data_IF_402517604830
#
_entry.id   IF_402517604830
#
_cell.length_a   1.000
_cell.length_b   1.000
_cell.length_c   1.000
_cell.angle_alpha   90.00
_cell.angle_beta   90.00
_cell.angle_gamma   90.00
#
_symmetry.space_group_name_H-M   'P 1'
#
loop_
_entity.id
_entity.type
_entity.pdbx_description
1 polymer ?
#
# COMPACT_ATOMS: atom_id res chain seq x y z
N UNK A 1 -29.46 56.71 -35.68
CA UNK A 1 -28.31 55.86 -35.98
C UNK A 1 -27.80 55.39 -34.64
N UNK A 2 -28.49 53.82 -34.86
CA UNK A 2 -28.00 53.14 -34.10
C UNK A 2 -26.78 52.00 -34.44
N UNK A 3 -25.59 52.53 -33.96
CA UNK A 3 -24.40 51.56 -34.36
C UNK A 3 -24.92 50.29 -33.84
N UNK A 4 -24.56 49.28 -34.23
CA UNK A 4 -25.09 47.65 -33.86
C UNK A 4 -23.51 47.48 -34.24
N UNK A 5 -23.22 47.14 -32.79
CA UNK A 5 -21.69 46.33 -32.55
C UNK A 5 -21.77 45.42 -32.79
N UNK A 6 -21.03 44.92 -33.66
CA UNK A 6 -20.96 42.94 -33.95
C UNK A 6 -20.82 42.60 -33.28
N UNK A 7 -21.83 41.46 -32.67
CA UNK A 7 -21.81 40.36 -32.37
C UNK A 7 -20.31 39.93 -32.78
N UNK A 8 -19.59 39.45 -30.92
CA UNK A 8 -18.10 38.81 -31.29
C UNK A 8 -18.27 37.55 -32.05
N UNK A 9 -17.55 37.51 -33.32
CA UNK A 9 -17.42 36.62 -34.44
C UNK A 9 -17.20 35.20 -33.49
N UNK A 10 -18.70 34.25 -33.63
CA UNK A 10 -19.12 33.01 -32.44
C UNK A 10 -17.91 32.34 -32.75
N UNK A 11 -16.38 32.32 -31.99
CA UNK A 11 -15.83 30.90 -30.92
C UNK A 11 -17.27 30.28 -31.30
N UNK A 12 -17.06 29.09 -31.90
CA UNK A 12 -18.16 28.38 -31.68
C UNK A 12 -17.75 27.62 -30.62
N UNK A 13 -17.76 28.04 -29.30
CA UNK A 13 -17.70 26.86 -28.26
C UNK A 13 -18.67 25.73 -29.03
N UNK A 14 -17.86 24.92 -29.86
CA UNK A 14 -18.54 23.63 -29.35
C UNK A 14 -18.12 22.83 -28.45
N UNK A 15 -18.96 22.66 -27.44
CA UNK A 15 -18.26 22.48 -26.59
C UNK A 15 -18.68 20.98 -27.42
N UNK A 16 -17.55 20.56 -27.35
CA UNK A 16 -17.30 19.09 -27.90
C UNK A 16 -17.31 18.28 -26.55
N UNK A 17 -18.40 18.00 -26.02
CA UNK A 17 -18.46 16.71 -25.13
C UNK A 17 -17.81 15.70 -26.26
N UNK A 18 -16.38 15.70 -25.64
CA UNK A 18 -15.77 14.51 -26.23
C UNK A 18 -16.29 13.09 -25.57
N UNK A 19 -17.53 12.90 -26.04
CA UNK A 19 -17.68 11.38 -26.01
C UNK A 19 -16.84 10.79 -26.59
N UNK A 20 -15.77 10.28 -26.28
CA UNK A 20 -14.70 9.47 -26.75
C UNK A 20 -14.44 8.97 -28.35
N UNK A 21 -15.26 9.45 -29.48
CA UNK A 21 -15.30 9.79 -30.74
C UNK A 21 -14.71 11.12 -30.61
N UNK A 22 -13.40 11.49 -30.25
CA UNK A 22 -12.58 12.56 -30.50
C UNK A 22 -12.37 12.46 -31.98
N UNK A 23 -13.81 13.00 -32.65
CA UNK A 23 -13.34 13.58 -34.13
C UNK A 23 -13.00 14.80 -33.67
N UNK A 24 -11.49 14.39 -33.61
CA UNK A 24 -10.63 15.17 -33.37
C UNK A 24 -10.13 15.72 -35.00
N UNK A 25 -11.53 16.01 -35.34
CA UNK A 25 -11.90 16.71 -36.77
C UNK A 25 -11.41 17.83 -36.47
N UNK A 26 -10.55 18.64 -36.72
CA UNK A 26 -10.06 19.74 -36.71
C UNK A 26 -10.79 21.40 -36.43
N UNK A 27 -11.86 21.28 -35.74
CA UNK A 27 -12.45 22.04 -35.57
C UNK A 27 -13.40 21.91 -34.23
N UNK A 28 -12.62 21.45 -33.21
CA UNK A 28 -13.42 21.60 -31.68
C UNK A 28 -12.42 22.55 -31.15
N UNK A 29 -13.00 23.42 -30.96
CA UNK A 29 -12.33 24.30 -29.61
C UNK A 29 -12.17 24.03 -28.28
N UNK A 30 -11.68 22.98 -27.77
CA UNK A 30 -11.60 22.96 -26.63
C UNK A 30 -12.44 24.17 -25.61
N UNK A 31 -12.52 24.46 -24.62
CA UNK A 31 -12.93 25.03 -23.94
C UNK A 31 -12.27 24.79 -22.06
N UNK A 32 -12.41 25.81 -21.59
CA UNK A 32 -11.83 25.21 -19.98
C UNK A 32 -10.52 24.75 -19.91
N UNK A 33 -10.12 23.71 -19.62
CA UNK A 33 -9.10 22.86 -19.71
C UNK A 33 -8.63 23.01 -21.14
N UNK A 34 -9.43 23.18 -22.01
CA UNK A 34 -8.66 22.58 -23.09
C UNK A 34 -9.44 24.00 -24.62
N UNK A 35 -8.92 24.78 -24.35
CA UNK A 35 -10.29 26.50 -25.20
C UNK A 35 -8.73 25.90 -26.39
N UNK A 36 -9.76 25.89 -27.80
CA UNK A 36 -9.05 26.27 -28.91
C UNK A 36 -9.93 27.01 -29.33
N UNK A 37 -9.18 27.63 -30.09
CA UNK A 37 -10.03 28.69 -31.31
C UNK A 37 -10.07 27.77 -32.35
N UNK A 38 -10.93 28.57 -33.16
CA UNK A 38 -11.25 27.57 -34.55
C UNK A 38 -10.20 27.19 -35.84
N UNK A 39 -8.82 28.04 -35.60
CA UNK A 39 -8.04 28.13 -36.50
C UNK A 39 -6.63 27.11 -35.85
N UNK A 40 -5.76 27.90 -34.79
CA UNK A 40 -4.89 27.21 -34.37
C UNK A 40 -5.22 26.30 -33.15
N UNK A 41 -5.97 26.50 -32.45
CA UNK A 41 -7.10 26.16 -31.36
C UNK A 41 -7.16 24.83 -31.50
N UNK A 42 -7.77 24.58 -32.82
CA UNK A 42 -8.73 23.58 -32.68
C UNK A 42 -7.66 22.03 -33.05
N UNK A 43 -6.47 22.89 -33.35
CA UNK A 43 -5.32 21.37 -33.24
C UNK A 43 -4.94 21.09 -32.21
N UNK A 44 -4.88 22.33 -31.57
CA UNK A 44 -4.11 21.87 -30.04
C UNK A 44 -5.02 20.99 -28.88
N UNK A 45 -6.31 21.40 -29.27
CA UNK A 45 -7.62 20.94 -28.44
C UNK A 45 -7.57 19.31 -28.99
N UNK A 46 -7.38 19.46 -30.01
CA UNK A 46 -7.74 17.61 -30.80
C UNK A 46 -6.20 16.33 -30.29
N UNK A 47 -5.29 17.40 -30.34
CA UNK A 47 -3.99 16.49 -29.81
C UNK A 47 -4.30 16.84 -28.41
N UNK A 48 -5.00 17.57 -27.56
CA UNK A 48 -4.86 17.53 -25.84
C UNK A 48 -5.58 16.39 -25.38
N UNK A 49 -6.88 16.10 -26.35
CA UNK A 49 -8.03 15.08 -26.05
C UNK A 49 -7.47 13.66 -26.58
N UNK A 50 -7.08 13.61 -27.62
CA UNK A 50 -6.49 12.46 -27.91
C UNK A 50 -5.02 11.73 -26.96
N UNK A 51 -4.12 12.23 -26.67
CA UNK A 51 -3.20 12.17 -25.19
C UNK A 51 -4.02 12.16 -23.74
N UNK A 52 -4.75 12.66 -23.69
CA UNK A 52 -5.67 11.71 -22.55
C UNK A 52 -6.31 10.88 -22.78
N UNK A 53 -7.07 10.70 -23.42
CA UNK A 53 -7.72 9.27 -24.28
C UNK A 53 -6.87 8.36 -23.80
N UNK A 54 -5.89 8.41 -24.82
CA UNK A 54 -4.73 7.18 -24.79
C UNK A 54 -4.18 7.00 -23.37
N UNK A 55 -3.87 8.51 -21.92
CA UNK A 55 -3.72 8.06 -20.78
C UNK A 55 -5.24 7.11 -19.90
N UNK A 56 -6.22 7.47 -20.57
CA UNK A 56 -7.69 6.46 -19.88
C UNK A 56 -7.65 5.41 -20.38
N UNK A 57 -7.00 4.99 -21.56
CA UNK A 57 -7.11 3.52 -22.06
C UNK A 57 -5.72 2.53 -21.58
N UNK A 58 -5.50 2.55 -20.27
CA UNK A 58 -4.62 1.85 -19.65
C UNK A 58 -5.39 0.55 -19.62
N UNK A 59 -5.62 -0.63 -19.90
CA UNK A 59 -6.25 -2.10 -19.82
C UNK A 59 -6.47 -2.40 -18.76
N UNK A 60 -7.86 -2.90 -18.65
CA UNK A 60 -8.57 -2.95 -17.40
C UNK A 60 -7.69 -4.21 -16.77
N UNK A 61 -6.85 -4.98 -17.83
CA UNK A 61 -5.39 -6.02 -17.10
C UNK A 61 -4.66 -4.97 -15.94
N UNK A 62 -4.34 -3.57 -15.88
CA UNK A 62 -3.66 -3.21 -14.82
C UNK A 62 -3.76 -2.58 -13.61
N UNK A 63 -5.20 -2.75 -13.83
CA UNK A 63 -6.02 -1.79 -12.68
C UNK A 63 -5.90 -3.00 -10.99
N UNK A 64 -5.98 -3.82 -11.82
CA UNK A 64 -6.04 -5.18 -10.32
C UNK A 64 -4.77 -5.78 -9.81
N UNK A 65 -3.48 -5.15 -10.33
CA UNK A 65 -2.42 -5.41 -9.95
C UNK A 65 -1.88 -4.72 -8.91
N UNK A 66 -1.10 -5.16 -7.63
CA UNK A 66 -0.72 -4.89 -6.37
C UNK A 66 0.27 -3.87 -7.34
N UNK A 67 0.85 -2.46 -6.52
CA UNK A 67 1.55 -1.78 -6.90
C UNK A 67 2.65 -2.64 -6.48
N UNK A 68 4.37 -2.15 -7.05
CA UNK A 68 5.68 -3.04 -7.12
C UNK A 68 6.71 -1.90 -6.17
N UNK A 69 6.60 -1.93 -4.80
CA UNK A 69 8.11 -1.43 -3.89
C UNK A 69 9.49 -1.67 -4.43
N UNK A 70 10.15 -1.14 -5.67
CA UNK A 70 11.74 -1.26 -5.55
C UNK A 70 12.52 -0.59 -4.17
N UNK A 71 13.14 -1.63 -3.74
CA UNK A 71 14.05 -1.38 -2.66
C UNK A 71 15.65 -1.57 -3.64
N UNK A 72 16.47 -0.33 -3.57
CA UNK A 72 17.50 -0.04 -4.24
C UNK A 72 18.61 -0.51 -2.51
N UNK A 73 19.79 -1.67 -2.58
CA UNK A 73 20.46 -1.63 -1.69
C UNK A 73 21.95 -1.46 -2.18
N UNK A 74 23.18 -0.98 -1.81
CA UNK A 74 24.45 -0.82 -1.60
C UNK A 74 25.06 0.24 -1.36
N UNK A 75 26.27 0.50 -1.28
CA UNK A 75 27.04 1.68 -0.84
C UNK A 75 26.82 2.98 -1.51
N UNK A 76 27.21 4.44 -1.33
CA UNK A 76 27.35 4.97 -1.69
C UNK A 76 27.88 5.04 -2.61
N UNK A 77 27.63 5.90 -4.25
CA UNK A 77 28.12 5.84 -5.60
C UNK A 77 28.41 4.42 -6.38
N UNK A 78 27.66 3.27 -5.72
CA UNK A 78 27.11 2.05 -6.18
C UNK A 78 26.64 2.68 -8.02
N UNK A 79 25.99 3.15 -8.11
CA UNK A 79 25.04 3.57 -8.92
C UNK A 79 23.60 3.28 -8.39
N UNK A 80 23.05 3.08 -7.63
CA UNK A 80 21.22 2.85 -7.39
C UNK A 80 20.86 4.47 -8.04
N UNK A 81 21.13 5.24 -7.38
CA UNK A 81 20.42 6.55 -7.89
C UNK A 81 20.01 6.27 -9.73
N UNK A 82 21.21 6.24 -10.45
CA UNK A 82 21.21 6.13 -11.89
C UNK A 82 19.70 4.78 -12.13
N UNK A 83 20.24 4.07 -11.46
CA UNK A 83 18.89 3.31 -12.05
C UNK A 83 17.48 3.43 -11.40
N UNK A 84 17.07 4.03 -9.96
CA UNK A 84 16.43 4.36 -9.74
C UNK A 84 15.97 5.42 -10.40
N UNK A 85 16.60 6.37 -11.12
CA UNK A 85 15.64 6.90 -12.09
C UNK A 85 15.79 6.81 -13.41
N UNK A 86 16.43 5.90 -13.77
CA UNK A 86 15.93 5.09 -15.28
C UNK A 86 14.88 4.19 -15.11
N UNK A 87 14.33 3.45 -13.92
CA UNK A 87 13.02 2.73 -13.29
C UNK A 87 12.26 3.71 -13.30
N UNK A 88 12.63 4.83 -13.04
CA UNK A 88 10.94 5.70 -12.57
C UNK A 88 10.62 6.86 -14.45
N UNK A 89 11.92 6.52 -15.35
CA UNK A 89 11.49 7.07 -16.66
C UNK A 89 10.93 6.21 -17.42
N UNK A 90 11.31 4.75 -17.50
CA UNK A 90 10.46 3.91 -18.40
C UNK A 90 9.04 3.68 -17.79
N UNK A 91 8.89 3.93 -16.31
CA UNK A 91 7.49 4.00 -16.05
C UNK A 91 6.20 5.22 -16.36
N UNK A 92 6.84 5.97 -17.22
CA UNK A 92 5.87 6.68 -17.83
C UNK A 92 5.45 7.51 -16.99
N UNK A 93 5.83 8.00 -15.81
CA UNK A 93 5.00 8.54 -14.38
C UNK A 93 4.38 7.46 -13.62
N UNK A 94 4.11 6.41 -13.51
CA UNK A 94 3.20 5.44 -13.14
C UNK A 94 4.01 5.23 -11.65
N UNK A 95 5.59 5.91 -11.58
CA UNK A 95 6.26 5.14 -10.22
C UNK A 95 6.59 6.77 -9.49
N UNK A 96 7.08 6.84 -8.26
CA UNK A 96 7.27 7.70 -7.74
C UNK A 96 8.79 7.51 -7.04
N UNK A 97 9.18 8.17 -6.94
CA UNK A 97 11.14 8.07 -6.19
C UNK A 97 11.01 8.96 -5.26
N UNK A 98 11.19 7.64 -3.82
CA UNK A 98 11.79 8.25 -2.40
C UNK A 98 12.91 7.92 -2.39
N UNK A 99 13.70 9.33 -1.71
CA UNK A 99 14.85 9.41 -1.42
C UNK A 99 15.26 9.87 -0.18
N UNK A 100 15.87 9.30 0.61
CA UNK A 100 16.06 9.76 2.14
C UNK A 100 16.72 11.30 2.01
N UNK A 101 17.97 11.36 0.93
CA UNK A 101 18.17 12.72 1.15
C UNK A 101 18.01 13.97 0.70
N UNK A 102 16.93 13.96 -0.60
CA UNK A 102 15.81 14.58 -0.94
C UNK A 102 14.96 14.92 0.20
N UNK A 103 14.18 13.97 1.28
CA UNK A 103 13.62 14.23 2.19
C UNK A 103 14.35 15.05 3.33
N UNK A 104 15.81 14.56 3.49
CA UNK A 104 16.69 15.58 4.50
C UNK A 104 16.31 17.15 3.81
N UNK A 105 16.87 17.20 2.84
CA UNK A 105 16.30 18.54 1.73
C UNK A 105 15.75 19.46 1.98
N UNK A 106 13.96 18.33 1.45
CA UNK A 106 12.75 19.58 1.89
C UNK A 106 12.50 19.67 3.23
N UNK A 107 12.92 18.89 4.10
CA UNK A 107 12.69 19.46 5.82
C UNK A 107 13.99 20.12 6.52
N UNK A 108 14.74 21.19 5.53
CA UNK A 108 15.87 21.83 5.52
C UNK A 108 16.43 20.95 6.90
N UNK A 109 16.74 20.31 7.30
CA UNK A 109 17.33 19.59 8.22
C UNK A 109 18.83 19.75 8.08
N UNK A 110 19.83 20.23 9.33
CA UNK A 110 21.23 20.36 9.47
C UNK A 110 21.71 19.41 8.58
N UNK A 111 22.98 19.44 7.80
CA UNK A 111 23.91 18.99 7.38
C UNK A 111 25.05 17.44 9.08
N UNK A 112 25.15 16.83 8.42
CA UNK A 112 25.59 16.09 9.72
C UNK A 112 26.80 16.16 10.20
N UNK A 113 27.39 17.23 9.82
CA UNK A 113 28.40 17.46 10.73
C UNK A 113 28.20 18.85 11.64
N UNK A 114 26.87 19.39 11.49
CA UNK A 114 26.27 20.10 12.57
C UNK A 114 24.95 19.42 13.69
N UNK A 115 25.66 18.19 13.65
CA UNK A 115 24.99 17.76 14.97
C UNK A 115 23.46 17.22 14.33
N UNK A 116 23.26 16.52 13.35
CA UNK A 116 21.81 15.66 13.15
C UNK A 116 21.31 14.87 14.33
N UNK A 117 20.49 15.17 14.87
CA UNK A 117 20.08 14.44 16.27
C UNK A 117 19.17 13.16 15.78
N UNK A 118 19.13 12.07 16.26
CA UNK A 118 18.00 10.71 16.50
C UNK A 118 16.64 11.28 16.06
N UNK A 119 16.23 12.67 16.32
CA UNK A 119 14.98 12.97 16.13
C UNK A 119 14.30 13.24 14.72
N UNK A 120 15.60 14.04 14.36
CA UNK A 120 15.57 14.46 12.77
C UNK A 120 15.64 13.38 12.18
N UNK A 121 16.02 12.17 12.48
CA UNK A 121 16.49 10.94 11.15
C UNK A 121 14.95 10.16 11.39
N UNK A 122 14.15 10.07 12.91
CA UNK A 122 13.38 9.45 13.02
C UNK A 122 12.39 10.42 12.20
N UNK A 123 12.07 11.65 12.17
CA UNK A 123 11.14 12.35 11.41
C UNK A 123 11.12 12.27 9.66
N UNK A 124 12.15 12.38 9.38
CA UNK A 124 12.39 11.58 7.61
C UNK A 124 12.62 10.24 7.31
N UNK A 125 12.65 9.32 8.43
CA UNK A 125 11.87 7.86 8.48
C UNK A 125 10.10 8.06 8.32
N UNK A 126 9.84 8.38 9.03
CA UNK A 126 8.48 8.71 9.21
C UNK A 126 7.57 9.43 7.84
N UNK A 127 8.71 10.46 7.38
CA UNK A 127 8.29 11.04 5.78
C UNK A 127 7.99 10.05 4.92
N UNK A 128 9.22 9.50 4.78
CA UNK A 128 9.23 8.03 3.73
C UNK A 128 8.73 6.92 3.98
N UNK A 129 8.00 6.43 4.86
CA UNK A 129 7.03 5.69 5.33
C UNK A 129 6.08 6.07 4.77
N UNK A 130 5.15 7.18 5.38
CA UNK A 130 4.01 8.12 4.91
C UNK A 130 4.00 8.33 3.19
N UNK A 131 4.98 8.80 2.54
CA UNK A 131 5.09 9.20 1.29
C UNK A 131 5.08 7.79 0.30
N UNK A 132 5.99 6.74 1.08
CA UNK A 132 6.01 4.94 0.03
C UNK A 132 4.38 4.91 0.39
N UNK A 133 3.85 4.96 1.21
CA UNK A 133 2.45 4.51 1.70
C UNK A 133 1.57 5.07 0.86
N UNK A 134 1.32 6.32 0.82
CA UNK A 134 0.17 7.62 0.23
C UNK A 134 0.30 6.83 -1.41
N UNK A 135 1.81 6.61 -1.86
CA UNK A 135 2.14 6.84 -3.34
C UNK A 135 1.67 5.20 -3.56
N UNK A 136 1.85 3.76 -2.20
CA UNK A 136 1.39 2.49 -2.86
C UNK A 136 -0.32 2.94 -2.88
N UNK A 137 -0.51 3.43 -1.92
CA UNK A 137 -2.47 3.34 -1.62
C UNK A 137 -3.08 4.18 -2.59
N UNK A 138 -2.22 5.28 -3.64
CA UNK A 138 -2.60 5.90 -4.70
C UNK A 138 -2.38 4.82 -6.39
N UNK A 139 -2.48 3.53 -5.94
CA UNK A 139 -1.82 2.53 -7.13
C UNK A 139 -0.48 3.14 -7.61
N UNK A 140 0.27 3.66 -7.16
CA UNK A 140 1.51 4.05 -7.68
C UNK A 140 2.73 3.19 -7.41
N UNK A 141 3.46 2.56 -8.03
CA UNK A 141 4.64 1.90 -8.17
C UNK A 141 6.06 2.51 -7.41
N UNK A 142 6.09 2.08 -6.19
CA UNK A 142 7.58 3.27 -5.83
C UNK A 142 8.74 2.26 -5.77
N UNK A 143 9.99 3.12 -6.44
CA UNK A 143 11.41 3.32 -6.11
C UNK A 143 12.09 3.89 -5.05
N UNK A 144 12.01 3.18 -3.77
CA UNK A 144 13.08 3.90 -2.28
C UNK A 144 14.33 3.43 -2.82
N UNK A 145 15.05 5.06 -3.03
CA UNK A 145 16.38 4.98 -3.34
C UNK A 145 17.46 4.97 -2.36
N UNK A 146 17.26 4.37 -1.34
CA UNK A 146 18.40 4.31 -0.44
C UNK A 146 19.61 3.33 0.07
N UNK A 147 20.21 3.38 1.11
CA UNK A 147 21.42 2.56 0.96
C UNK A 147 20.82 1.03 1.77
N UNK A 148 19.67 0.89 2.50
CA UNK A 148 19.68 -0.63 3.12
C UNK A 148 20.64 -1.88 3.01
N UNK A 149 21.48 -1.02 3.53
CA UNK A 149 22.49 -2.00 4.11
C UNK A 149 22.54 -2.40 5.45
N UNK A 150 21.10 -2.29 6.37
CA UNK A 150 20.97 -3.01 7.69
C UNK A 150 19.30 -3.14 7.71
N UNK A 151 19.56 -4.22 8.76
CA UNK A 151 17.90 -4.65 8.85
C UNK A 151 16.92 -3.55 9.05
N UNK A 152 16.88 -2.75 9.77
CA UNK A 152 16.10 -1.95 10.69
C UNK A 152 14.97 -1.23 9.52
N UNK A 153 15.90 -0.40 8.69
CA UNK A 153 15.53 0.42 7.76
C UNK A 153 14.23 -0.04 6.68
N UNK A 154 14.72 -1.25 6.16
CA UNK A 154 13.99 -2.26 5.46
C UNK A 154 12.89 -2.67 5.89
N UNK A 155 12.87 -3.15 8.01
CA UNK A 155 11.93 -3.49 8.42
C UNK A 155 11.10 -3.22 8.12
N UNK A 156 11.17 -1.37 8.79
CA UNK A 156 10.63 -0.41 8.97
C UNK A 156 9.51 -0.16 8.11
N UNK A 157 10.25 -0.01 6.35
CA UNK A 157 9.46 -0.03 4.95
C UNK A 157 8.64 -1.15 5.15
N UNK A 158 8.90 -2.21 4.82
CA UNK A 158 7.89 -3.15 4.97
C UNK A 158 6.54 -3.29 6.08
N UNK A 159 6.43 -2.69 7.39
CA UNK A 159 5.80 -2.81 8.06
C UNK A 159 4.88 -1.84 7.60
N UNK A 160 5.06 -0.39 7.04
CA UNK A 160 4.66 0.44 6.56
C UNK A 160 3.67 0.52 5.52
N UNK A 161 4.47 -0.31 4.52
CA UNK A 161 3.70 -1.21 2.97
C UNK A 161 2.52 -2.65 2.93
N UNK A 162 2.90 -2.69 4.48
CA UNK A 162 2.09 -3.76 4.77
C UNK A 162 2.19 -5.15 3.83
N UNK A 163 1.25 -5.98 3.27
CA UNK A 163 0.56 -6.50 2.18
C UNK A 163 0.29 -5.71 0.95
N UNK A 164 0.61 -4.37 0.88
CA UNK A 164 -0.82 -3.77 0.02
C UNK A 164 0.14 -3.65 -1.64
N UNK A 165 1.62 -3.98 -1.47
CA UNK A 165 2.77 -3.72 -2.61
C UNK A 165 3.58 -5.06 -2.61
N UNK A 166 3.90 -5.34 -3.80
CA UNK A 166 5.48 -6.58 -3.75
C UNK A 166 5.94 -5.80 -3.85
N UNK A 167 7.43 -6.37 -3.18
CA UNK A 167 8.82 -5.81 -2.98
C UNK A 167 9.99 -6.62 -4.31
N UNK A 168 10.44 -6.00 -4.83
CA UNK A 168 11.76 -6.32 -5.58
C UNK A 168 12.61 -5.50 -5.15
N UNK A 169 13.99 -6.36 -5.08
CA UNK A 169 15.22 -5.68 -4.57
C UNK A 169 16.32 -5.81 -5.55
N UNK A 170 16.58 -4.54 -5.66
CA UNK A 170 17.89 -4.13 -6.82
C UNK A 170 18.97 -4.17 -5.75
N UNK A 171 19.88 -5.08 -5.94
CA UNK A 171 20.70 -5.56 -5.55
C UNK A 171 22.68 -4.27 -5.72
N UNK A 172 23.03 -3.54 -5.30
CA UNK A 172 24.25 -3.46 -5.48
C UNK A 172 25.65 -3.28 -4.65
N UNK A 173 25.39 -4.03 -4.06
CA UNK A 173 26.60 -4.60 -2.67
C UNK A 173 27.29 -5.31 -3.15
N UNK A 174 27.67 -5.85 -4.36
CA UNK A 174 28.61 -6.07 -5.24
C UNK A 174 29.64 -5.28 -5.43
N UNK A 175 29.39 -4.03 -5.81
CA UNK A 175 30.14 -3.10 -6.38
C UNK A 175 31.18 -2.87 -5.09
N UNK A 176 32.68 -3.25 -5.40
CA UNK A 176 33.86 -3.11 -4.91
C UNK A 176 33.74 -1.49 -3.98
N UNK A 177 33.84 -1.60 -2.70
CA UNK A 177 34.64 -0.53 -1.65
C UNK A 177 35.13 0.60 -2.45
N UNK A 178 36.43 0.52 -3.04
CA UNK A 178 37.06 1.55 -3.98
C UNK A 178 36.74 1.73 -5.19
N UNK A 179 35.92 1.06 -6.02
CA UNK A 179 35.33 2.07 -6.71
C UNK A 179 34.03 2.92 -6.69
N UNK A 180 33.46 2.23 -5.66
CA UNK A 180 32.78 3.13 -4.76
C UNK A 180 33.18 4.67 -4.62
N UNK A 181 34.24 4.95 -3.69
CA UNK A 181 34.68 5.56 -3.49
C UNK A 181 35.53 6.36 -4.66
N UNK A 182 35.99 5.74 -5.09
CA UNK A 182 36.50 6.31 -6.66
C UNK A 182 35.32 7.26 -7.49
N UNK A 183 34.30 6.69 -7.72
CA UNK A 183 32.87 7.37 -8.42
C UNK A 183 32.62 8.30 -7.30
N UNK A 184 32.53 8.08 -5.87
CA UNK A 184 32.30 9.78 -4.84
C UNK A 184 33.44 10.81 -5.24
N UNK A 185 34.83 10.48 -5.02
CA UNK A 185 35.41 11.93 -5.11
C UNK A 185 35.37 12.35 -6.54
N UNK A 186 34.44 12.08 -7.48
CA UNK A 186 34.32 12.48 -9.09
C UNK A 186 32.77 13.01 -9.42
N UNK A 187 32.07 13.31 -7.83
CA UNK A 187 30.99 13.78 -7.75
C UNK A 187 31.30 15.34 -7.41
N UNK A 188 30.28 16.26 -7.58
CA UNK A 188 29.55 17.58 -7.20
C UNK A 188 29.43 17.59 -5.88
N UNK A 189 28.94 16.45 -5.37
CA UNK A 189 28.37 16.39 -3.83
C UNK A 189 29.06 14.98 -3.48
N UNK A 190 30.02 15.45 -2.65
CA UNK A 190 30.49 13.94 -2.06
C UNK A 190 30.12 13.64 -0.58
N UNK A 191 29.95 12.37 -0.42
CA UNK A 191 29.13 11.78 0.81
C UNK A 191 30.76 11.83 1.84
N UNK A 192 31.51 11.65 0.78
CA UNK A 192 32.85 11.49 1.79
C UNK A 192 33.55 9.80 2.02
N UNK A 193 34.50 9.92 2.07
CA UNK A 193 35.52 8.61 2.23
C UNK A 193 35.24 7.73 3.78
N UNK A 194 35.05 8.46 4.81
CA UNK A 194 35.14 8.19 5.86
C UNK A 194 33.50 7.62 6.27
N UNK A 195 32.70 8.22 5.38
CA UNK A 195 31.36 7.80 6.19
C UNK A 195 31.10 6.37 4.96
N UNK A 196 31.17 6.30 3.88
CA UNK A 196 31.49 5.19 2.90
C UNK A 196 32.61 3.90 3.62
N UNK A 197 33.30 3.91 4.25
CA UNK A 197 33.91 3.31 4.94
C UNK A 197 33.27 2.68 6.59
N UNK A 198 32.49 3.50 6.91
CA UNK A 198 31.66 3.26 8.52
C UNK A 198 30.79 2.55 7.50
N UNK A 199 29.83 2.51 6.55
CA UNK A 199 28.37 1.64 6.18
C UNK A 199 28.88 0.69 5.51
N UNK A 200 30.44 0.41 4.73
CA UNK A 200 31.02 -0.28 4.33
C UNK A 200 30.90 -1.99 5.66
N UNK A 201 31.82 -1.24 6.85
CA UNK A 201 31.70 -1.69 7.35
C UNK A 201 30.64 -2.25 8.80
N UNK A 202 29.40 -1.48 8.84
CA UNK A 202 28.26 -2.06 9.39
C UNK A 202 27.45 -3.12 8.23
N UNK A 203 27.75 -2.66 6.83
CA UNK A 203 26.66 -4.04 6.11
C UNK A 203 28.10 -4.97 6.10
N UNK A 204 29.09 -4.99 6.29
CA UNK A 204 30.23 -6.47 6.30
C UNK A 204 29.77 -6.90 7.27
N UNK A 205 29.83 -6.28 9.16
CA UNK A 205 29.52 -7.03 9.98
C UNK A 205 27.75 -7.35 9.90
N UNK A 206 26.71 -6.55 9.42
CA UNK A 206 25.30 -7.30 9.29
C UNK A 206 25.33 -8.49 8.24
N UNK A 207 26.51 -8.65 7.21
CA UNK A 207 26.48 -9.86 6.22
C UNK A 207 26.95 -11.30 7.11
N UNK A 208 28.16 -10.92 7.70
CA UNK A 208 28.66 -11.77 8.78
C UNK A 208 27.56 -12.10 9.74
N UNK A 209 26.68 -11.89 10.43
CA UNK A 209 25.38 -12.02 11.04
C UNK A 209 24.21 -12.88 10.25
N UNK A 210 24.66 -12.62 9.13
CA UNK A 210 23.54 -13.88 8.00
C UNK A 210 22.93 -12.85 7.51
N UNK A 211 22.99 -11.25 7.65
CA UNK A 211 21.93 -10.52 7.12
C UNK A 211 21.75 -10.30 5.17
N UNK A 212 20.84 -10.25 5.04
CA UNK A 212 21.34 -10.23 3.43
C UNK A 212 19.48 -9.50 3.09
N UNK A 213 19.52 -8.45 2.15
CA UNK A 213 18.11 -8.06 1.69
C UNK A 213 17.90 -8.51 0.51
N UNK A 214 16.69 -9.24 0.69
CA UNK A 214 16.17 -9.86 -0.86
C UNK A 214 15.07 -9.56 -1.04
N UNK A 215 14.05 -10.10 -2.24
CA UNK A 215 12.71 -9.74 -2.53
C UNK A 215 11.97 -10.64 -1.85
N UNK A 216 12.90 -11.59 -1.49
CA UNK A 216 11.95 -13.18 -0.94
C UNK A 216 11.88 -12.35 0.81
N UNK A 217 12.97 -12.04 1.65
CA UNK A 217 12.88 -11.60 2.93
C UNK A 217 11.54 -9.99 3.03
N UNK A 218 11.83 -9.17 1.55
CA UNK A 218 10.82 -8.30 2.24
C UNK A 218 9.72 -8.71 2.05
N UNK A 219 8.98 -9.65 0.89
CA UNK A 219 7.76 -10.47 0.22
C UNK A 219 7.26 -11.37 1.74
N UNK A 220 8.27 -11.77 2.75
CA UNK A 220 7.60 -12.84 4.11
C UNK A 220 8.58 -13.96 3.68
N UNK A 221 10.12 -13.92 4.03
CA UNK A 221 10.79 -15.39 4.29
C UNK A 221 10.27 -15.93 4.84
N UNK A 222 9.97 -17.10 4.67
CA UNK A 222 9.17 -18.37 4.82
C UNK A 222 7.35 -18.54 5.03
N UNK A 223 7.26 -18.52 4.16
CA UNK A 223 5.29 -18.67 3.50
C UNK A 223 5.16 -17.78 2.84
N UNK A 224 5.98 -16.81 2.18
CA UNK A 224 5.30 -15.39 1.28
C UNK A 224 5.02 -15.88 0.07
N UNK A 225 3.97 -17.08 0.35
CA UNK A 225 3.24 -17.08 -1.23
C UNK A 225 3.01 -15.84 -2.01
N UNK A 226 2.72 -15.63 -3.21
CA UNK A 226 1.87 -14.29 -3.78
C UNK A 226 0.79 -14.36 -2.96
N UNK A 227 0.64 -12.96 -2.93
CA UNK A 227 -1.25 -12.30 -2.30
C UNK A 227 -2.13 -13.50 -3.43
N UNK A 228 -2.80 -14.28 -3.02
CA UNK A 228 -3.61 -15.21 -3.63
C UNK A 228 -4.85 -14.25 -4.65
N UNK A 229 -4.41 -14.75 -6.08
CA UNK A 229 -5.59 -13.87 -7.16
C UNK A 229 -6.59 -13.64 -6.32
N UNK A 230 -7.32 -12.69 -5.94
CA UNK A 230 -8.19 -12.20 -5.06
C UNK A 230 -9.33 -12.39 -6.04
N UNK A 231 -10.78 -13.19 -6.16
CA UNK A 231 -11.63 -13.16 -6.53
C UNK A 231 -12.47 -12.35 -6.61
N UNK A 232 -13.15 -11.58 -6.95
CA UNK A 232 -14.18 -10.45 -6.73
C UNK A 232 -15.69 -11.04 -6.53
N UNK A 233 -15.91 -10.22 -5.08
CA UNK A 233 -16.87 -10.80 -4.48
C UNK A 233 -18.00 -9.70 -4.94
N UNK A 234 -18.89 -10.33 -5.21
CA UNK A 234 -20.33 -9.51 -5.89
C UNK A 234 -21.35 -10.69 -4.29
N UNK A 235 -22.10 -9.65 -3.83
CA UNK A 235 -23.11 -10.38 -2.47
C UNK A 235 -24.27 -10.91 -3.47
N UNK A 236 -24.35 -11.75 -3.09
CA UNK A 236 -26.16 -12.57 -4.18
C UNK A 236 -26.89 -12.11 -2.79
N UNK A 237 -27.82 -11.32 -2.91
CA UNK A 237 -29.10 -10.57 -2.86
C UNK A 237 -29.75 -11.68 -1.93
N UNK A 238 -30.54 -13.26 -2.70
CA UNK A 238 -30.72 -14.27 -2.04
C UNK A 238 -30.61 -14.98 -0.58
N UNK A 239 -29.01 -15.12 -0.53
CA UNK A 239 -28.55 -15.33 0.56
C UNK A 239 -28.74 -14.57 1.85
N UNK A 240 -28.79 -15.24 2.90
CA UNK A 240 -29.15 -14.42 4.04
C UNK A 240 -27.59 -13.23 4.39
N UNK A 241 -28.47 -12.03 5.03
CA UNK A 241 -27.41 -11.07 5.18
C UNK A 241 -26.59 -11.34 6.02
N UNK A 242 -25.33 -11.05 6.02
CA UNK A 242 -24.39 -11.28 7.12
C UNK A 242 -23.09 -10.17 7.52
N UNK A 243 -22.45 -9.74 8.60
CA UNK A 243 -21.52 -8.77 9.09
C UNK A 243 -20.41 -9.81 9.56
N UNK A 244 -19.12 -9.87 8.85
CA UNK A 244 -17.98 -10.17 9.16
C UNK A 244 -17.24 -9.73 10.38
N UNK A 245 -16.55 -9.93 11.15
CA UNK A 245 -15.74 -9.72 12.30
C UNK A 245 -14.73 -10.54 12.96
N UNK A 246 -13.45 -9.81 12.76
CA UNK A 246 -12.34 -10.13 13.47
C UNK A 246 -12.40 -10.03 14.95
N UNK A 247 -11.62 -11.07 15.10
CA UNK A 247 -11.43 -10.84 16.87
C UNK A 247 -10.07 -10.43 17.37
N UNK A 248 -9.06 -10.59 16.66
CA UNK A 248 -7.95 -10.53 17.58
C UNK A 248 -7.39 -8.58 17.02
N UNK A 249 -7.21 -7.93 17.86
CA UNK A 249 -6.98 -6.32 17.73
C UNK A 249 -8.55 -5.45 17.23
N UNK A 250 -9.69 -6.02 16.48
CA UNK A 250 -10.64 -5.73 16.62
C UNK A 250 -11.80 -5.97 17.27
N UNK A 251 -12.40 -7.52 17.73
CA UNK A 251 -13.15 -7.36 18.76
C UNK A 251 -12.99 -7.83 20.50
N UNK A 252 -11.72 -8.30 20.42
CA UNK A 252 -10.86 -8.65 21.39
C UNK A 252 -9.13 -7.98 21.11
N UNK A 253 -9.29 -6.73 21.93
CA UNK A 253 -8.03 -5.43 22.58
C UNK A 253 -7.29 -6.36 23.29
N UNK A 254 -5.61 -6.50 22.71
CA UNK A 254 -4.58 -7.58 22.84
C UNK A 254 -4.16 -6.74 24.19
N UNK A 255 -4.21 -7.34 25.23
CA UNK A 255 -3.41 -6.89 26.55
C UNK A 255 -2.13 -6.68 26.71
N UNK A 256 -1.35 -7.50 28.29
CA UNK A 256 -0.22 -7.32 27.97
C UNK A 256 0.46 -9.22 27.30
N UNK A 257 -0.03 -9.99 26.69
CA UNK A 257 0.23 -10.78 25.73
C UNK A 257 1.13 -10.31 24.37
N UNK A 258 1.52 -11.20 24.04
CA UNK A 258 2.30 -11.23 23.00
C UNK A 258 0.94 -11.05 21.63
N UNK A 259 1.43 -10.61 20.60
CA UNK A 259 0.15 -10.77 19.42
C UNK A 259 -0.29 -12.15 19.05
N UNK A 260 0.87 -13.36 19.10
CA UNK A 260 0.75 -14.69 18.86
C UNK A 260 0.72 -15.48 20.14
N UNK A 261 0.66 -15.32 21.05
CA UNK A 261 0.23 -16.00 22.21
C UNK A 261 -1.06 -15.78 22.81
N UNK A 262 -1.60 -17.10 22.01
CA UNK A 262 -2.87 -17.12 22.64
C UNK A 262 -3.32 -17.90 23.57
N UNK A 263 -2.04 -18.48 24.16
CA UNK A 263 -2.82 -19.37 25.69
C UNK A 263 -3.36 -18.36 26.83
N UNK A 264 -2.85 -17.08 26.28
CA UNK A 264 -4.11 -16.06 27.43
C UNK A 264 -4.97 -15.35 26.71
N UNK A 265 -5.42 -15.70 25.83
CA UNK A 265 -6.07 -14.86 25.13
C UNK A 265 -7.43 -14.60 25.96
N UNK A 266 -7.85 -15.68 26.63
CA UNK A 266 -9.49 -15.30 27.76
C UNK A 266 -9.01 -14.11 28.52
N UNK A 267 -7.86 -13.15 28.52
CA UNK A 267 -7.36 -12.39 29.53
C UNK A 267 -7.66 -11.10 28.57
N UNK A 268 -7.49 -10.73 27.37
CA UNK A 268 -7.96 -10.14 26.32
C UNK A 268 -9.26 -8.83 26.21
N UNK A 269 -9.21 -7.77 26.78
CA UNK A 269 -10.32 -6.79 26.85
C UNK A 269 -11.43 -7.06 25.23
N UNK A 270 -12.51 -6.49 26.29
CA UNK A 270 -13.39 -6.50 25.24
C UNK A 270 -13.27 -5.15 24.41
N UNK A 271 -13.61 -5.04 23.00
CA UNK A 271 -13.88 -3.68 22.16
C UNK A 271 -15.01 -3.13 22.51
N UNK A 272 -16.10 -2.93 23.51
CA UNK A 272 -17.04 -2.75 23.93
C UNK A 272 -17.93 -1.77 22.08
N UNK A 273 -17.44 -0.86 21.85
CA UNK A 273 -17.86 -0.42 20.27
C UNK A 273 -18.64 -1.33 19.32
N UNK A 274 -17.14 -2.43 19.06
CA UNK A 274 -17.30 -3.42 18.30
C UNK A 274 -18.58 -4.22 18.31
N UNK A 275 -18.65 -4.71 19.95
CA UNK A 275 -19.31 -5.76 20.36
C UNK A 275 -20.90 -4.89 20.21
N UNK A 276 -21.17 -3.89 20.57
CA UNK A 276 -22.38 -3.11 20.37
C UNK A 276 -22.67 -2.81 18.94
N UNK A 277 -21.90 -2.37 17.89
CA UNK A 277 -22.34 -2.66 16.37
C UNK A 277 -22.72 -3.87 16.04
N UNK A 278 -21.95 -5.12 16.06
CA UNK A 278 -22.64 -6.23 16.06
C UNK A 278 -24.26 -6.79 16.50
N UNK A 279 -24.25 -6.27 17.91
CA UNK A 279 -25.31 -6.22 18.36
C UNK A 279 -26.62 -5.58 17.73
N UNK A 280 -26.33 -4.14 17.32
CA UNK A 280 -27.37 -3.58 16.39
C UNK A 280 -27.55 -3.97 14.87
N UNK A 281 -26.53 -4.86 14.31
CA UNK A 281 -26.83 -5.12 12.57
C UNK A 281 -27.59 -6.75 13.41
N UNK A 282 -27.14 -7.52 14.27
CA UNK A 282 -28.28 -8.29 14.65
C UNK A 282 -29.26 -8.01 14.66
N UNK A 283 -29.61 -7.18 15.96
CA UNK A 283 -31.40 -6.94 16.12
C UNK A 283 -32.22 -6.20 15.29
N UNK A 284 -31.17 -5.39 14.73
CA UNK A 284 -32.03 -4.03 13.99
C UNK A 284 -32.47 -4.94 12.31
N UNK A 285 -31.12 -5.53 11.66
CA UNK A 285 -31.10 -5.81 10.40
C UNK A 285 -31.70 -7.60 10.70
N UNK A 286 -31.59 -8.33 11.64
CA UNK A 286 -31.45 -9.84 11.60
C UNK A 286 -30.55 -10.43 10.81
N UNK A 287 -29.12 -9.73 10.55
CA UNK A 287 -27.78 -9.96 9.86
C UNK A 287 -27.36 -11.35 10.70
N UNK A 288 -26.44 -12.06 10.15
CA UNK A 288 -25.81 -13.29 10.50
C UNK A 288 -24.77 -12.43 11.17
N UNK A 289 -24.14 -12.93 12.21
CA UNK A 289 -22.59 -12.96 12.43
C UNK A 289 -21.73 -13.74 12.43
N UNK A 290 -20.52 -13.48 11.77
CA UNK A 290 -19.64 -14.35 10.85
C UNK A 290 -18.62 -13.96 11.82
N UNK A 291 -17.91 -14.67 12.51
CA UNK A 291 -16.25 -14.54 13.31
C UNK A 291 -15.38 -15.48 12.41
N UNK A 292 -14.21 -14.58 11.75
CA UNK A 292 -13.44 -15.21 11.11
C UNK A 292 -11.91 -14.60 11.46
N UNK A 293 -10.79 -15.83 12.16
CA UNK A 293 -10.06 -15.40 12.77
C UNK A 293 -8.61 -16.16 12.52
N UNK A 294 -7.42 -15.13 13.15
CA UNK A 294 -6.29 -15.79 12.42
C UNK A 294 -5.40 -16.32 14.14
N UNK A 295 -6.40 -16.93 14.58
CA UNK A 295 -6.09 -17.74 15.80
C UNK A 295 -6.18 -19.33 15.55
N UNK A 296 -5.18 -19.62 16.18
CA UNK A 296 -5.01 -21.72 15.67
C UNK A 296 -6.34 -22.01 16.36
N UNK A 297 -6.85 -22.93 15.47
CA UNK A 297 -7.91 -24.05 16.34
C UNK A 297 -7.86 -24.54 17.01
N UNK A 298 -6.16 -24.66 17.73
CA UNK A 298 -6.34 -25.50 18.67
C UNK A 298 -6.33 -24.40 20.09
N UNK A 299 -6.73 -23.04 19.39
CA UNK A 299 -7.50 -22.07 20.97
C UNK A 299 -8.90 -21.94 20.61
N UNK A 300 -9.39 -22.80 20.34
CA UNK A 300 -10.65 -22.73 20.31
C UNK A 300 -11.80 -22.42 21.36
N UNK A 301 -11.97 -23.58 21.78
CA UNK A 301 -11.85 -23.52 23.59
C UNK A 301 -11.96 -22.37 24.46
N UNK A 302 -10.88 -21.58 24.13
CA UNK A 302 -10.71 -20.66 24.99
C UNK A 302 -11.35 -19.36 24.70
N UNK A 303 -11.50 -19.14 23.36
CA UNK A 303 -12.11 -18.28 22.29
C UNK A 303 -13.32 -18.18 22.34
N UNK A 304 -14.26 -19.48 22.49
CA UNK A 304 -15.44 -19.80 23.14
C UNK A 304 -15.66 -19.73 24.76
N UNK A 305 -14.85 -19.72 25.45
CA UNK A 305 -14.92 -19.51 26.93
C UNK A 305 -14.99 -17.75 26.91
N UNK A 306 -14.25 -16.95 25.84
CA UNK A 306 -13.80 -15.26 26.20
C UNK A 306 -15.51 -15.16 25.45
N UNK A 307 -15.92 -15.45 23.93
CA UNK A 307 -17.03 -14.91 23.47
C UNK A 307 -18.14 -15.17 24.17
N UNK A 308 -17.94 -16.41 24.92
CA UNK A 308 -19.48 -16.77 25.81
C UNK A 308 -19.44 -15.17 27.26
N UNK A 309 -18.15 -15.19 27.92
CA UNK A 309 -17.74 -14.17 28.42
C UNK A 309 -18.65 -12.89 28.86
N UNK A 310 -18.31 -12.35 27.58
CA UNK A 310 -18.83 -11.26 27.31
C UNK A 310 -20.09 -11.15 26.23
N UNK A 311 -20.75 -12.14 26.40
CA UNK A 311 -22.05 -12.38 25.94
C UNK A 311 -21.69 -11.64 24.16
N UNK A 312 -21.17 -12.23 23.43
CA UNK A 312 -20.49 -11.39 21.95
C UNK A 312 -21.54 -12.48 21.32
N UNK A 313 -22.52 -11.59 20.21
CA UNK A 313 -23.62 -12.43 19.49
C UNK A 313 -22.34 -12.62 18.59
N UNK A 314 -22.77 -14.39 17.90
CA UNK A 314 -22.28 -14.68 16.66
C UNK A 314 -23.14 -16.17 16.65
N UNK A 315 -22.82 -16.40 15.02
CA UNK A 315 -23.67 -17.30 14.47
C UNK A 315 -22.17 -18.23 13.79
N UNK A 316 -21.19 -17.87 13.33
CA UNK A 316 -20.42 -19.17 13.19
C UNK A 316 -18.78 -18.14 13.75
N UNK A 317 -18.07 -19.23 14.01
CA UNK A 317 -16.90 -19.00 14.34
C UNK A 317 -15.87 -20.20 13.27
N UNK A 318 -14.50 -19.51 12.26
CA UNK A 318 -14.03 -19.78 11.77
C UNK A 318 -12.57 -19.36 12.03
N UNK A 319 -11.87 -20.63 12.68
CA UNK A 319 -10.25 -20.03 13.08
C UNK A 319 -9.46 -20.71 11.89
N UNK A 320 -8.02 -20.22 11.84
CA UNK A 320 -6.99 -20.81 11.62
C UNK A 320 -6.61 -22.37 11.74
N UNK A 321 -6.53 -22.91 10.73
CA UNK A 321 -5.99 -24.73 11.25
C UNK A 321 -4.73 -24.53 12.09
N UNK A 322 -4.62 -25.69 12.66
CA UNK A 322 -3.72 -25.95 13.34
C UNK A 322 -2.31 -26.15 12.59
N UNK A 323 -1.44 -25.59 13.53
CA UNK A 323 0.05 -25.54 12.59
C UNK A 323 -0.27 -25.05 11.57
N UNK A 324 -0.74 -23.82 10.80
CA UNK A 324 -0.84 -22.93 9.97
C UNK A 324 0.14 -22.26 10.30
N UNK A 325 0.81 -21.82 9.40
CA UNK A 325 1.98 -20.35 9.41
C UNK A 325 2.16 -19.55 8.60
N UNK A 326 1.04 -19.78 7.54
CA UNK A 326 0.89 -18.84 6.08
C UNK A 326 0.51 -17.36 7.16
N UNK A 327 0.79 -16.06 6.25
CA UNK A 327 0.10 -15.25 6.18
C UNK A 327 -1.83 -14.80 6.87
N UNK A 328 -1.78 -13.96 7.55
CA UNK A 328 -3.24 -13.88 8.11
C UNK A 328 -4.07 -13.84 6.73
N UNK A 329 -3.94 -12.91 6.33
CA UNK A 329 -4.11 -12.45 4.85
C UNK A 329 -4.55 -13.54 3.92
N UNK A 330 -3.82 -14.43 3.82
CA UNK A 330 -3.95 -15.75 2.82
C UNK A 330 -4.91 -16.68 3.61
N UNK A 331 -4.85 -16.60 4.83
CA UNK A 331 -5.52 -17.58 5.32
C UNK A 331 -6.91 -17.10 5.57
N UNK A 332 -7.57 -16.64 6.16
CA UNK A 332 -8.63 -15.71 6.20
C UNK A 332 -9.34 -15.67 4.71
N UNK A 333 -8.63 -15.05 3.75
CA UNK A 333 -9.15 -15.37 2.04
C UNK A 333 -9.43 -16.70 2.01
N UNK A 334 -8.83 -17.77 2.52
CA UNK A 334 -9.14 -18.94 1.99
C UNK A 334 -10.40 -19.44 2.99
N UNK A 335 -10.58 -18.99 4.17
CA UNK A 335 -11.81 -19.26 5.09
C UNK A 335 -12.84 -18.54 4.66
N UNK A 336 -12.71 -17.34 4.38
CA UNK A 336 -13.57 -16.65 3.52
C UNK A 336 -14.26 -17.45 2.12
N UNK A 337 -13.68 -17.80 1.66
CA UNK A 337 -13.59 -18.53 0.21
C UNK A 337 -14.80 -19.62 0.26
N UNK A 338 -14.11 -20.39 1.26
CA UNK A 338 -14.85 -21.63 1.74
C UNK A 338 -16.07 -21.96 2.65
N UNK A 339 -16.23 -20.82 3.43
CA UNK A 339 -17.06 -20.52 4.28
C UNK A 339 -18.30 -19.78 4.49
N UNK A 340 -17.67 -18.69 3.44
CA UNK A 340 -19.05 -17.04 3.45
C UNK A 340 -19.14 -16.45 2.27
N UNK A 341 -18.27 -16.80 1.23
CA UNK A 341 -18.45 -16.30 0.05
C UNK A 341 -19.64 -16.59 -1.12
N UNK A 342 -20.18 -18.03 -0.99
CA UNK A 342 -20.94 -18.78 -1.35
C UNK A 342 -22.90 -19.17 -0.35
N UNK A 343 -22.65 -18.89 0.88
CA UNK A 343 -23.61 -19.09 2.23
C UNK A 343 -23.77 -17.21 2.52
N UNK A 344 -23.35 -16.32 2.24
CA UNK A 344 -23.95 -14.94 3.02
C UNK A 344 -23.58 -13.80 1.83
N UNK A 345 -24.72 -12.95 1.96
CA UNK A 345 -24.66 -11.90 1.52
C UNK A 345 -23.81 -10.95 2.67
N UNK A 346 -22.40 -10.61 2.07
CA UNK A 346 -22.03 -10.11 3.28
C UNK A 346 -21.96 -8.42 3.25
N UNK A 347 -22.79 -7.51 3.73
CA UNK A 347 -23.07 -6.27 4.21
C UNK A 347 -21.58 -5.73 4.72
N UNK A 348 -20.57 -6.01 5.41
CA UNK A 348 -19.48 -5.20 6.02
C UNK A 348 -18.85 -5.96 6.47
N UNK A 349 -17.11 -6.25 6.42
CA UNK A 349 -16.38 -6.55 7.05
C UNK A 349 -15.68 -5.95 8.47
N UNK A 350 -15.46 -6.04 9.79
CA UNK A 350 -14.68 -5.31 10.80
C UNK A 350 -13.35 -5.99 10.51
N UNK A 351 -12.53 -5.60 10.56
CA UNK A 351 -10.95 -5.67 10.93
C UNK A 351 -10.18 -4.91 11.33
N UNK A 352 -8.85 -5.22 11.82
CA UNK A 352 -7.95 -3.98 11.94
C UNK A 352 -6.55 -4.17 11.20
N UNK A 353 -6.32 -5.56 10.86
CA UNK A 353 -5.02 -5.41 10.18
C UNK A 353 -5.03 -4.87 8.81
N UNK A 354 -4.33 -4.16 8.82
CA UNK A 354 -3.83 -3.38 7.40
C UNK A 354 -4.03 -4.48 5.70
N UNK A 355 -3.14 -5.54 6.08
CA UNK A 355 -2.95 -6.75 4.97
C UNK A 355 -4.02 -7.07 4.65
N UNK A 356 -5.02 -7.08 5.86
CA UNK A 356 -6.47 -8.41 5.53
C UNK A 356 -7.20 -7.62 5.15
N UNK A 357 -7.53 -5.78 5.73
CA UNK A 357 -8.33 -4.72 5.40
C UNK A 357 -8.06 -4.96 3.89
N UNK A 358 -6.75 -4.46 3.42
CA UNK A 358 -6.39 -4.66 1.70
C UNK A 358 -7.41 -5.83 0.90
N UNK A 359 -7.18 -6.98 1.59
CA UNK A 359 -7.38 -8.13 0.60
C UNK A 359 -9.06 -8.04 1.00
N UNK A 360 -9.94 -7.42 1.98
CA UNK A 360 -11.06 -7.29 1.87
C UNK A 360 -12.05 -6.66 0.67
N UNK A 361 -11.16 -5.41 0.81
CA UNK A 361 -11.32 -3.97 -0.31
C UNK A 361 -11.06 -4.45 -1.80
N UNK A 362 -9.66 -5.24 -1.84
CA UNK A 362 -9.60 -5.73 -3.72
C UNK A 362 -10.88 -7.17 -3.58
N UNK A 363 -11.54 -7.48 -2.83
CA UNK A 363 -12.41 -8.42 -2.97
C UNK A 363 -13.62 -7.60 -3.24
N UNK A 364 -14.11 -6.22 -3.20
CA UNK A 364 -15.19 -5.57 -3.38
C UNK A 364 -15.47 -5.69 -1.59
N UNK A 365 -15.72 -5.90 -0.79
CA UNK A 365 -16.01 -5.67 0.08
C UNK A 365 -15.84 -5.14 0.73
N UNK A 366 -16.94 -3.58 1.41
CA UNK A 366 -17.39 -2.91 2.18
C UNK A 366 -16.44 -3.48 3.60
N UNK A 367 -15.60 -2.55 4.03
CA UNK A 367 -14.73 -2.99 5.06
C UNK A 367 -14.60 -1.60 6.32
N UNK A 368 -15.14 -1.98 7.85
CA UNK A 368 -14.44 -0.82 8.20
C UNK A 368 -12.94 -1.59 8.95
N UNK A 369 -12.23 -0.47 9.02
CA UNK A 369 -11.09 -0.63 10.03
C UNK A 369 -11.01 -0.17 11.24
N UNK A 370 -11.16 -0.72 12.32
CA UNK A 370 -11.66 -0.25 13.55
C UNK A 370 -10.87 -0.26 14.31
N UNK A 371 -9.23 -0.33 14.25
CA UNK A 371 -8.07 0.15 14.57
C UNK A 371 -7.19 -0.07 13.80
N UNK A 372 -6.16 0.18 14.29
CA UNK A 372 -4.70 0.97 13.39
C UNK A 372 -3.82 -0.39 13.62
N UNK A 373 -3.60 -1.61 12.56
CA UNK A 373 -2.92 -2.85 12.53
C UNK A 373 -2.13 -3.37 12.13
N UNK A 374 -1.00 -2.40 11.99
CA UNK A 374 0.12 -2.74 11.84
C UNK A 374 1.20 -3.11 12.63
N UNK A 375 0.92 -4.18 13.18
CA UNK A 375 1.82 -5.70 13.59
C UNK A 375 1.92 -6.60 13.33
#
# INVERSE_FOLDING_TARGET
MSEETPAPDGTATATATATGTATATGTATATGTATATATGTATATATGTATATEAATGTAAEEDRLPVVHVMTGLPASGKTTAARALQAEAGGRMRRVNLDDLRSMLDLPAPERGRSWAHEQTVLAVQDAAVRAAVDGGFDVVVDNTHLTKNIPKRLKAAVGGLATFVVHDFTDVPLEECLRRDAGRERQVGEEIIRILAEKHEKARKGGWRLTSEWMNGGSGGGAVPPVTEYVPDPALPAAVMCDIDGTLALIGDRGPYDFTRCELDLLNEPVRHALEVFRRADGDRIVLLSGRSEEHRPQTERWLARHEVPYDELWMRATGDQRRDDVVKAELFDAHVRHRYAVRVSLDDRDRVVAVWRRMGLPTWQVNYGDF
#
